data_IF_797152897872
#
_entry.id   IF_797152897872
#
_cell.length_a   1.000
_cell.length_b   1.000
_cell.length_c   1.000
_cell.angle_alpha   90.00
_cell.angle_beta   90.00
_cell.angle_gamma   90.00
#
_symmetry.space_group_name_H-M   'P 1'
#
loop_
_entity.id
_entity.type
_entity.pdbx_description
1 polymer ?
#
# COMPACT_ATOMS: atom_id res chain seq x y z
N UNK A 1 0.12 -22.11 -31.17
CA UNK A 1 -0.57 -20.80 -31.81
C UNK A 1 -0.84 -19.66 -31.15
N UNK A 2 0.39 -18.66 -32.01
CA UNK A 2 -0.08 -17.55 -31.25
C UNK A 2 -0.82 -16.35 -31.44
N UNK A 3 -2.10 -16.73 -31.72
CA UNK A 3 -3.09 -15.46 -31.83
C UNK A 3 -2.71 -14.75 -30.23
N UNK A 4 -2.03 -13.73 -30.85
CA UNK A 4 -1.91 -11.94 -30.12
C UNK A 4 -3.92 -11.88 -29.34
N UNK A 5 -4.52 -12.42 -28.61
CA UNK A 5 -5.83 -12.43 -28.21
C UNK A 5 -5.91 -10.61 -28.05
N UNK A 6 -6.68 -9.78 -28.77
CA UNK A 6 -6.86 -8.66 -29.05
C UNK A 6 -7.21 -8.46 -27.74
N UNK A 7 -6.88 -7.33 -27.01
CA UNK A 7 -7.02 -7.07 -25.40
C UNK A 7 -8.56 -5.93 -26.18
N UNK A 8 -10.08 -6.70 -24.93
CA UNK A 8 -11.13 -5.45 -25.02
C UNK A 8 -11.28 -5.03 -23.80
N UNK A 9 -11.59 -4.07 -23.21
CA UNK A 9 -11.37 -3.07 -21.73
C UNK A 9 -12.64 -4.16 -20.98
N UNK A 10 -13.60 -4.82 -22.26
CA UNK A 10 -14.77 -5.23 -21.36
C UNK A 10 -14.55 -6.57 -20.86
N UNK A 11 -13.41 -7.25 -21.37
CA UNK A 11 -13.38 -8.42 -21.10
C UNK A 11 -11.85 -8.48 -19.82
N UNK A 12 -11.36 -7.38 -19.40
CA UNK A 12 -10.60 -7.37 -18.30
C UNK A 12 -10.56 -8.04 -16.54
N UNK A 13 -9.69 -8.92 -16.52
CA UNK A 13 -10.29 -9.65 -15.06
C UNK A 13 -9.04 -9.56 -14.57
N UNK A 14 -8.96 -10.16 -13.47
CA UNK A 14 -8.06 -10.40 -12.99
C UNK A 14 -7.41 -11.78 -12.30
N UNK A 15 -6.29 -12.57 -12.38
CA UNK A 15 -6.49 -14.03 -12.15
C UNK A 15 -6.49 -14.14 -10.63
N UNK A 16 -7.76 -15.51 -10.79
CA UNK A 16 -8.50 -15.57 -10.06
C UNK A 16 -7.32 -16.27 -8.46
N UNK A 17 -6.21 -17.00 -8.93
CA UNK A 17 -5.07 -17.24 -7.68
C UNK A 17 -4.26 -15.87 -7.28
N UNK A 18 -4.76 -14.82 -8.01
CA UNK A 18 -3.91 -13.75 -7.68
C UNK A 18 -4.61 -12.53 -6.60
N UNK A 19 -6.03 -13.07 -6.48
CA UNK A 19 -6.82 -12.65 -5.24
C UNK A 19 -7.25 -13.49 -4.25
N UNK A 20 -6.96 -14.87 -4.34
CA UNK A 20 -7.38 -15.66 -3.62
C UNK A 20 -6.32 -15.57 -2.22
N UNK A 21 -7.79 -15.46 -0.90
CA UNK A 21 -6.48 -15.38 0.10
C UNK A 21 -5.27 -16.16 0.58
N UNK A 22 -3.96 -15.59 1.28
CA UNK A 22 -3.23 -17.12 1.28
C UNK A 22 -3.50 -17.63 2.55
N UNK A 23 -3.11 -18.69 2.52
CA UNK A 23 -3.41 -20.13 3.46
C UNK A 23 -3.06 -19.29 4.96
N UNK A 24 -4.28 -19.70 6.10
CA UNK A 24 -4.02 -19.02 7.47
C UNK A 24 -4.11 -17.64 7.59
N UNK A 25 -3.91 -16.97 6.78
CA UNK A 25 -4.55 -15.37 6.57
C UNK A 25 -5.29 -14.69 6.34
N UNK A 26 -5.56 -13.68 7.04
CA UNK A 26 -6.76 -13.10 6.43
C UNK A 26 -6.01 -11.28 6.45
N UNK A 27 -7.13 -10.62 5.85
CA UNK A 27 -6.46 -8.79 5.06
C UNK A 27 -7.32 -8.44 6.70
N UNK A 28 -6.53 -7.57 7.24
CA UNK A 28 -6.80 -6.99 7.94
C UNK A 28 -6.71 -5.19 8.16
N UNK A 29 -7.37 -4.52 8.71
CA UNK A 29 -7.52 -2.84 8.51
C UNK A 29 -7.10 -2.40 10.15
N UNK A 30 -5.59 -1.57 10.14
CA UNK A 30 -5.58 -0.99 11.92
C UNK A 30 -6.18 0.81 11.50
N UNK A 31 -7.16 0.85 11.94
CA UNK A 31 -8.02 2.55 11.64
C UNK A 31 -6.61 3.75 12.48
N UNK A 32 -6.53 4.34 12.07
CA UNK A 32 -5.77 5.28 12.41
C UNK A 32 -6.72 6.49 13.23
N UNK A 33 -6.11 8.04 13.27
CA UNK A 33 -6.93 8.98 13.80
C UNK A 33 -8.04 8.68 13.30
N UNK A 34 -8.60 8.86 12.11
CA UNK A 34 -9.86 9.17 11.52
C UNK A 34 -10.08 7.38 10.66
N UNK A 35 -11.39 7.52 10.48
CA UNK A 35 -11.83 6.30 9.85
C UNK A 35 -11.94 5.78 8.56
N UNK A 36 -11.51 6.88 7.51
CA UNK A 36 -11.31 6.63 6.54
C UNK A 36 -9.55 6.25 6.25
N UNK A 37 -8.70 6.47 7.69
CA UNK A 37 -7.43 6.11 7.79
C UNK A 37 -7.36 4.70 8.11
N UNK A 38 -7.42 3.42 7.28
CA UNK A 38 -7.70 2.35 7.02
C UNK A 38 -6.21 1.63 6.60
N UNK A 39 -5.14 1.10 7.72
CA UNK A 39 -3.82 0.63 6.96
C UNK A 39 -4.24 -0.72 7.15
N UNK A 40 -3.83 -1.30 5.97
CA UNK A 40 -3.72 -2.63 6.03
C UNK A 40 -2.49 -3.55 5.96
N UNK A 41 -2.78 -4.80 6.70
CA UNK A 41 -1.71 -5.59 7.06
C UNK A 41 -2.38 -6.86 7.02
N UNK A 42 -1.65 -8.08 6.87
CA UNK A 42 -2.31 -9.43 6.80
C UNK A 42 -1.79 -10.22 8.57
N UNK A 43 -2.81 -10.22 8.68
CA UNK A 43 -2.62 -11.23 10.30
C UNK A 43 -2.68 -13.00 9.66
N UNK A 44 -1.88 -13.44 10.40
CA UNK A 44 -1.32 -15.51 10.29
C UNK A 44 -2.14 -15.89 11.50
N UNK A 45 -2.81 -16.20 11.10
CA UNK A 45 -3.56 -17.94 12.26
C UNK A 45 -2.58 -18.81 12.75
N UNK A 46 -2.55 -19.31 13.58
CA UNK A 46 -1.07 -20.08 14.56
C UNK A 46 -1.96 -21.27 15.01
N UNK A 47 -1.75 -22.17 14.99
CA UNK A 47 -2.41 -23.36 15.98
C UNK A 47 -1.75 -23.68 17.05
N UNK A 48 -2.65 -23.65 18.41
CA UNK A 48 -2.62 -24.03 19.65
C UNK A 48 -0.98 -25.09 19.85
N UNK A 49 -0.09 -24.09 20.66
CA UNK A 49 0.81 -25.03 21.24
C UNK A 49 -0.11 -26.19 22.24
N UNK A 50 0.13 -27.91 21.65
CA UNK A 50 -0.05 -28.85 22.26
C UNK A 50 0.36 -28.72 23.33
N UNK A 51 -0.46 -28.97 24.88
CA UNK A 51 -0.04 -28.93 26.42
C UNK A 51 -1.08 -30.48 27.00
N UNK A 52 -0.43 -30.38 27.94
CA UNK A 52 -0.84 -31.79 28.94
C UNK A 52 -2.48 -31.19 29.58
N UNK A 53 -2.96 -30.07 29.01
CA UNK A 53 -4.46 -29.61 29.33
C UNK A 53 -5.22 -28.52 28.21
N UNK A 54 -4.88 -29.63 27.44
CA UNK A 54 -5.97 -28.67 26.29
C UNK A 54 -5.11 -27.65 24.99
N UNK A 55 -3.80 -27.66 25.17
CA UNK A 55 -3.47 -26.81 23.86
C UNK A 55 -3.20 -25.01 24.91
N UNK A 56 -2.02 -24.76 24.43
CA UNK A 56 -1.69 -22.90 24.81
C UNK A 56 -2.17 -21.97 23.47
N UNK A 57 -3.23 -21.21 23.39
CA UNK A 57 -3.50 -20.61 21.99
C UNK A 57 -2.26 -19.83 21.45
N UNK A 58 -2.01 -19.81 20.78
CA UNK A 58 -1.02 -18.45 20.21
C UNK A 58 -2.07 -17.32 19.50
N UNK A 59 -1.76 -16.24 19.43
CA UNK A 59 -2.43 -15.07 19.23
C UNK A 59 -1.98 -15.09 17.41
N UNK A 60 -2.57 -14.46 16.68
CA UNK A 60 -2.22 -14.23 15.24
C UNK A 60 -0.43 -13.18 15.53
N UNK A 61 -0.13 -13.69 13.91
CA UNK A 61 0.60 -12.45 13.62
C UNK A 61 0.54 -11.73 12.46
N UNK A 62 1.07 -10.63 12.95
CA UNK A 62 0.49 -9.64 12.12
C UNK A 62 2.10 -9.23 10.85
N UNK A 63 1.61 -9.45 10.08
CA UNK A 63 2.72 -8.92 8.51
C UNK A 63 2.82 -7.84 7.90
N UNK A 64 3.25 -7.08 7.42
CA UNK A 64 3.27 -6.03 6.19
C UNK A 64 2.63 -6.68 4.86
N UNK A 65 1.68 -5.81 4.37
CA UNK A 65 0.88 -6.23 3.15
C UNK A 65 0.45 -5.43 2.21
N UNK A 66 1.52 -5.71 0.99
CA UNK A 66 1.30 -5.06 -0.29
C UNK A 66 0.29 -5.29 -1.45
N UNK A 67 -0.12 -6.44 -0.86
CA UNK A 67 -1.10 -7.36 -2.26
C UNK A 67 -2.44 -6.25 -2.35
N UNK A 68 -2.58 -4.83 -1.63
CA UNK A 68 -4.25 -4.07 -1.46
C UNK A 68 -5.11 -4.77 -1.67
N UNK A 69 -6.23 -4.40 -2.22
CA UNK A 69 -7.52 -4.38 -2.29
C UNK A 69 -7.65 -6.39 -2.52
N UNK A 70 -6.70 -6.47 -3.63
CA UNK A 70 -6.69 -8.14 -4.42
C UNK A 70 -6.83 -9.00 -3.03
N UNK A 71 -6.67 -9.07 -2.07
CA UNK A 71 -6.44 -10.27 -1.19
C UNK A 71 -7.50 -9.61 -0.18
N UNK A 72 -8.54 -8.43 -0.01
CA UNK A 72 -9.34 -8.72 0.85
C UNK A 72 -11.00 -9.54 0.12
N UNK A 73 -11.07 -10.57 1.08
CA UNK A 73 -12.90 -11.20 0.19
C UNK A 73 -13.80 -9.79 0.63
N UNK A 74 -13.82 -8.68 1.27
CA UNK A 74 -14.86 -7.65 0.83
C UNK A 74 -15.01 -7.14 -0.20
N UNK A 75 -13.85 -6.95 -0.78
CA UNK A 75 -13.60 -6.31 -1.97
C UNK A 75 -13.83 -6.69 -3.18
N UNK A 76 -14.83 -5.91 -3.85
CA UNK A 76 -15.18 -5.81 -5.18
C UNK A 76 -14.07 -5.47 -6.44
N UNK A 77 -13.64 -6.50 -6.68
CA UNK A 77 -12.35 -5.94 -7.44
C UNK A 77 -12.89 -5.91 -9.19
N UNK A 78 -13.25 -4.89 -9.67
CA UNK A 78 -13.57 -4.75 -11.04
C UNK A 78 -12.33 -3.76 -11.80
N UNK A 79 -11.90 -4.31 -12.65
CA UNK A 79 -10.45 -3.34 -13.10
C UNK A 79 -11.28 -2.13 -14.08
N UNK A 80 -12.10 -2.44 -14.45
CA UNK A 80 -12.68 -1.84 -15.65
C UNK A 80 -13.40 -0.23 -14.83
N UNK A 81 -13.41 -0.27 -13.58
CA UNK A 81 -13.60 1.12 -12.89
C UNK A 81 -13.00 1.21 -11.88
N UNK A 82 -11.74 0.38 -11.73
CA UNK A 82 -10.32 1.06 -11.24
C UNK A 82 -10.30 0.69 -10.07
N UNK A 83 -9.50 1.02 -8.88
CA UNK A 83 -9.66 0.90 -7.54
C UNK A 83 -10.19 1.94 -6.82
N UNK A 84 -10.57 1.79 -5.85
CA UNK A 84 -11.02 3.48 -5.16
C UNK A 84 -9.79 4.24 -4.58
N UNK A 85 -10.63 5.18 -4.31
CA UNK A 85 -9.86 6.38 -4.36
C UNK A 85 -9.39 6.76 -3.35
N UNK A 86 -8.78 5.75 -2.62
CA UNK A 86 -8.79 6.09 -0.98
C UNK A 86 -8.24 7.28 -0.52
N UNK A 87 -7.13 7.84 -1.36
CA UNK A 87 -6.74 9.26 -0.37
C UNK A 87 -7.13 10.34 -1.13
N UNK A 88 -8.53 10.26 -1.63
CA UNK A 88 -8.72 11.74 -2.57
C UNK A 88 -9.40 12.42 -1.46
N UNK A 89 -10.42 12.14 -0.45
CA UNK A 89 -10.43 13.26 0.25
C UNK A 89 -9.57 13.80 1.05
N UNK A 90 -8.24 13.23 1.00
CA UNK A 90 -6.91 14.15 2.15
C UNK A 90 -6.64 14.55 1.42
N UNK A 91 -6.71 14.54 -0.07
CA UNK A 91 -6.19 15.49 -1.13
C UNK A 91 -7.32 16.94 -1.60
N UNK A 92 -8.25 16.61 -1.18
CA UNK A 92 -9.60 17.54 -1.25
C UNK A 92 -9.50 18.68 -0.38
N UNK A 93 -9.11 18.00 1.04
CA UNK A 93 -9.67 18.97 2.40
C UNK A 93 -8.11 19.66 2.52
N UNK A 94 -6.71 19.64 1.71
CA UNK A 94 -6.11 20.69 2.16
C UNK A 94 -6.07 21.94 1.28
N UNK A 95 -6.80 21.90 0.56
CA UNK A 95 -7.04 23.07 -0.24
C UNK A 95 -6.53 23.55 -1.49
N UNK A 96 -5.03 22.72 -1.23
CA UNK A 96 -3.79 23.57 -2.21
C UNK A 96 -3.32 22.84 -3.60
N UNK A 97 -4.89 22.15 -4.10
CA UNK A 97 -4.94 21.65 -5.33
C UNK A 97 -6.14 22.36 -5.96
N UNK A 98 -6.41 22.11 -7.53
CA UNK A 98 -7.51 22.45 -7.96
C UNK A 98 -7.98 21.05 -9.59
N UNK A 99 -8.84 21.07 -9.44
CA UNK A 99 -9.41 20.43 -10.73
C UNK A 99 -8.63 20.97 -11.99
N UNK A 100 -8.41 20.57 -13.06
CA UNK A 100 -8.17 20.86 -14.17
C UNK A 100 -9.21 20.75 -15.49
N UNK A 101 -9.79 21.04 -16.25
CA UNK A 101 -11.24 20.70 -16.92
C UNK A 101 -10.80 19.81 -18.01
N UNK A 102 -9.98 19.45 -18.32
CA UNK A 102 -8.94 18.30 -19.25
C UNK A 102 -7.61 18.02 -19.21
N UNK A 103 -7.04 17.17 -19.50
CA UNK A 103 -5.99 16.86 -19.77
C UNK A 103 -4.65 18.04 -20.38
N UNK A 104 -3.37 17.92 -19.37
CA UNK A 104 -2.76 19.46 -20.11
C UNK A 104 -1.39 19.10 -20.38
N UNK A 105 -1.15 17.60 -20.50
CA UNK A 105 0.17 17.41 -20.80
C UNK A 105 0.11 17.16 -22.71
N UNK A 106 0.78 17.71 -23.57
CA UNK A 106 1.05 16.87 -25.13
C UNK A 106 0.65 15.65 -25.55
N UNK A 107 0.73 14.73 -24.25
CA UNK A 107 1.49 12.92 -24.85
C UNK A 107 0.11 12.94 -24.16
N UNK A 108 -0.56 13.15 -23.07
CA UNK A 108 -1.74 12.68 -22.66
C UNK A 108 -2.97 13.23 -24.03
N UNK A 109 -3.15 14.44 -24.37
CA UNK A 109 -3.80 14.73 -25.24
C UNK A 109 -4.02 14.10 -26.68
N UNK A 110 -2.96 14.14 -27.10
CA UNK A 110 -2.67 13.00 -28.54
C UNK A 110 -2.98 11.45 -27.76
N UNK A 111 -2.56 11.05 -26.92
CA UNK A 111 -3.17 9.76 -26.52
C UNK A 111 -4.66 9.32 -26.01
N UNK A 112 -5.23 10.55 -26.15
CA UNK A 112 -6.47 10.88 -26.21
C UNK A 112 -7.23 11.11 -27.12
N UNK A 113 -7.10 11.44 -28.21
CA UNK A 113 -7.51 11.86 -29.28
C UNK A 113 -7.33 10.56 -30.25
N UNK A 114 -6.48 9.79 -30.40
CA UNK A 114 -5.98 8.83 -30.52
C UNK A 114 -7.40 7.27 -30.61
N UNK A 115 -8.05 7.19 -31.94
CA UNK A 115 -8.99 6.48 -31.79
C UNK A 115 -8.80 4.68 -32.03
N UNK A 116 -7.27 4.62 -31.91
CA UNK A 116 -7.13 3.38 -32.32
C UNK A 116 -6.84 2.79 -30.74
N UNK A 117 -6.79 4.13 -29.36
CA UNK A 117 -7.00 3.34 -28.06
C UNK A 117 -8.25 3.47 -27.33
N UNK A 118 -9.24 3.84 -27.84
CA UNK A 118 -10.77 3.73 -28.23
C UNK A 118 -11.31 2.37 -26.99
N UNK A 119 -10.90 1.38 -27.55
CA UNK A 119 -11.08 -0.08 -26.89
C UNK A 119 -9.88 -0.27 -25.92
N UNK A 120 -8.97 0.21 -25.25
CA UNK A 120 -7.94 -0.20 -24.66
C UNK A 120 -8.80 1.05 -23.54
N UNK A 121 -9.43 1.75 -23.68
CA UNK A 121 -10.10 3.16 -22.38
C UNK A 121 -10.65 2.27 -21.51
N UNK A 122 -10.49 2.50 -19.78
CA UNK A 122 -11.43 2.13 -19.28
C UNK A 122 -12.83 2.88 -19.19
N UNK A 123 -14.08 2.55 -19.30
CA UNK A 123 -14.89 3.41 -19.77
C UNK A 123 -15.29 3.89 -17.36
N UNK A 124 -15.14 2.94 -17.01
CA UNK A 124 -15.22 3.41 -15.66
C UNK A 124 -14.49 4.89 -14.94
N UNK A 125 -13.24 4.89 -16.20
CA UNK A 125 -12.47 5.70 -15.10
C UNK A 125 -12.38 7.31 -15.75
N UNK A 126 -13.39 8.04 -15.10
CA UNK A 126 -13.47 9.38 -15.62
C UNK A 126 -12.87 10.68 -14.81
N UNK A 127 -11.70 10.20 -13.88
CA UNK A 127 -11.02 10.85 -13.01
C UNK A 127 -10.02 12.32 -14.00
N UNK A 128 -10.38 13.19 -13.17
CA UNK A 128 -9.93 14.95 -13.85
C UNK A 128 -8.46 14.65 -13.39
N UNK A 129 -7.71 15.04 -14.04
CA UNK A 129 -6.39 15.81 -13.17
C UNK A 129 -6.23 16.61 -12.35
N UNK A 130 -5.51 16.95 -11.52
CA UNK A 130 -5.02 17.87 -10.55
C UNK A 130 -4.05 18.48 -10.59
N UNK A 131 -3.84 19.59 -10.58
CA UNK A 131 -2.48 20.05 -10.13
C UNK A 131 -2.53 20.68 -8.77
N UNK A 132 -1.45 21.70 -8.17
CA UNK A 132 -1.43 22.33 -7.24
C UNK A 132 -1.86 23.78 -7.58
N UNK A 133 -2.97 24.57 -6.71
CA UNK A 133 -2.89 25.87 -7.25
C UNK A 133 -1.11 26.45 -7.53
N UNK A 134 -1.64 28.01 -8.15
CA UNK A 134 -0.23 28.87 -7.75
C UNK A 134 -0.22 28.87 -6.35
N UNK A 135 1.19 29.35 -6.93
CA UNK A 135 2.31 29.49 -5.40
C UNK A 135 1.70 28.51 -4.29
N UNK A 136 1.53 27.30 -4.71
CA UNK A 136 1.14 26.15 -3.39
C UNK A 136 2.36 25.22 -3.84
N UNK A 137 2.57 24.32 -3.17
CA UNK A 137 3.46 23.02 -3.32
C UNK A 137 2.80 21.99 -2.58
N UNK A 138 2.61 20.66 -2.91
CA UNK A 138 1.69 19.55 -2.34
C UNK A 138 2.82 18.39 -2.39
N UNK A 139 3.75 18.88 -2.31
CA UNK A 139 4.74 16.74 -1.96
C UNK A 139 5.03 17.32 -0.27
N UNK A 140 4.74 15.66 0.04
CA UNK A 140 5.12 15.17 1.19
C UNK A 140 6.32 15.82 2.13
N UNK A 141 7.39 16.47 1.46
CA UNK A 141 8.56 17.65 1.96
C UNK A 141 7.99 18.62 2.30
N UNK A 142 7.29 19.46 1.11
CA UNK A 142 7.00 20.43 2.04
C UNK A 142 6.33 20.73 3.00
N UNK A 143 5.16 19.64 3.30
CA UNK A 143 4.24 19.57 4.64
C UNK A 143 5.36 19.42 5.67
N UNK A 144 5.96 18.45 5.50
CA UNK A 144 6.80 18.06 6.63
C UNK A 144 7.67 19.00 7.08
N UNK A 145 8.38 19.96 6.53
CA UNK A 145 8.87 21.12 6.38
C UNK A 145 8.32 22.32 7.10
N UNK A 146 6.88 22.30 7.11
CA UNK A 146 6.29 23.21 7.77
C UNK A 146 5.99 22.78 9.25
N UNK A 147 6.14 21.62 9.65
CA UNK A 147 5.96 21.31 10.49
C UNK A 147 4.36 20.80 10.60
N UNK A 148 3.71 20.34 9.50
CA UNK A 148 2.49 19.71 8.82
C UNK A 148 2.95 18.07 9.10
N UNK A 149 1.96 17.43 9.53
CA UNK A 149 1.89 15.55 9.63
C UNK A 149 0.51 15.39 9.14
N UNK A 150 0.53 14.86 7.76
CA UNK A 150 -0.38 14.60 6.58
C UNK A 150 -0.73 12.70 6.97
N UNK A 151 -2.37 12.38 6.35
CA UNK A 151 -2.88 11.77 6.96
C UNK A 151 -1.79 10.47 6.13
N UNK A 152 -1.08 10.51 5.24
CA UNK A 152 0.18 9.51 4.72
C UNK A 152 1.01 9.69 5.33
N UNK A 153 1.48 10.98 6.42
CA UNK A 153 2.51 10.38 7.16
C UNK A 153 2.06 9.42 8.48
N UNK A 154 0.77 9.69 9.02
CA UNK A 154 0.47 8.96 9.70
C UNK A 154 -0.05 7.44 9.37
N UNK A 155 -0.54 7.11 7.94
CA UNK A 155 -0.66 5.88 7.40
C UNK A 155 0.24 5.43 7.19
N UNK A 156 1.79 5.95 7.10
CA UNK A 156 2.84 5.01 6.73
C UNK A 156 3.57 4.98 8.42
N UNK A 157 3.43 5.02 9.28
CA UNK A 157 3.63 5.47 10.62
C UNK A 157 3.34 4.09 11.26
N UNK A 158 1.47 3.73 11.51
CA UNK A 158 0.82 2.77 11.55
C UNK A 158 1.47 1.45 10.98
N UNK A 159 1.10 1.92 8.97
CA UNK A 159 2.36 0.67 8.66
C UNK A 159 3.69 -0.09 9.19
N UNK A 160 4.50 0.18 9.25
CA UNK A 160 6.36 0.12 9.43
C UNK A 160 5.90 -0.04 10.94
N UNK A 161 4.90 -0.41 11.93
CA UNK A 161 4.86 -1.00 13.23
C UNK A 161 4.18 -2.09 12.88
N UNK A 162 3.37 -2.66 12.04
CA UNK A 162 3.03 -3.83 11.95
C UNK A 162 2.05 -4.33 13.05
N UNK A 163 1.62 -3.18 13.74
CA UNK A 163 0.48 -3.94 14.42
C UNK A 163 1.45 -4.68 15.57
N UNK A 164 2.65 -4.27 16.09
CA UNK A 164 3.71 -5.14 16.85
C UNK A 164 2.85 -4.43 18.33
N UNK A 165 2.61 -3.60 18.91
CA UNK A 165 2.16 -3.52 20.28
C UNK A 165 0.78 -4.53 20.38
N UNK A 166 -0.22 -4.46 19.87
CA UNK A 166 -1.36 -5.28 19.89
C UNK A 166 -0.74 -6.52 19.57
N UNK A 167 0.25 -7.13 18.95
CA UNK A 167 1.13 -8.23 19.46
C UNK A 167 1.21 -8.95 20.39
N UNK A 168 1.80 -7.71 21.12
CA UNK A 168 2.51 -7.97 22.64
C UNK A 168 1.36 -8.28 23.47
N UNK A 169 -0.03 -7.25 23.36
CA UNK A 169 -0.84 -7.13 24.18
C UNK A 169 -1.98 -8.34 24.01
N UNK A 170 -1.97 -9.28 23.03
CA UNK A 170 -2.42 -10.39 22.75
C UNK A 170 -1.76 -11.65 23.56
N UNK A 171 -0.41 -11.38 23.33
CA UNK A 171 0.57 -12.52 24.06
C UNK A 171 0.50 -12.22 25.37
N UNK A 172 0.35 -10.67 26.00
CA UNK A 172 0.01 -11.01 27.64
C UNK A 172 -0.88 -11.50 27.83
N UNK A 173 -2.01 -11.70 27.36
CA UNK A 173 -3.56 -12.24 27.47
C UNK A 173 -3.82 -13.78 27.26
N UNK A 174 -2.45 -14.74 26.55
CA UNK A 174 -2.33 -15.81 26.58
C UNK A 174 -2.72 -16.43 27.99
N UNK A 175 -2.67 -15.73 29.21
CA UNK A 175 -2.79 -16.58 30.51
C UNK A 175 -1.49 -16.25 31.43
N UNK A 176 -1.20 -16.82 32.23
CA UNK A 176 -0.22 -16.71 33.64
C UNK A 176 0.87 -16.72 32.96
N UNK A 177 1.35 -16.95 31.83
CA UNK A 177 2.70 -17.44 31.23
C UNK A 177 2.71 -15.87 30.31
N UNK A 178 1.85 -15.30 29.95
CA UNK A 178 1.78 -14.16 28.57
C UNK A 178 3.36 -13.45 28.75
N UNK A 179 3.27 -12.68 30.08
CA UNK A 179 4.72 -11.88 30.65
C UNK A 179 6.13 -12.63 29.82
N UNK A 180 6.17 -13.99 30.39
CA UNK A 180 7.40 -14.28 29.80
C UNK A 180 7.61 -14.50 28.21
N UNK A 181 5.81 -14.79 28.02
CA UNK A 181 5.83 -14.97 26.13
C UNK A 181 6.50 -13.69 25.32
N UNK A 182 6.02 -12.50 26.37
CA UNK A 182 6.73 -11.22 25.65
C UNK A 182 8.08 -10.83 26.15
N UNK A 183 8.55 -11.40 27.22
CA UNK A 183 9.85 -11.06 27.04
C UNK A 183 10.40 -12.52 26.21
N UNK A 184 10.32 -13.11 25.68
CA UNK A 184 10.66 -14.21 24.87
C UNK A 184 10.23 -14.02 23.42
N UNK A 185 9.35 -13.39 22.82
CA UNK A 185 9.08 -13.21 21.47
C UNK A 185 9.19 -12.15 21.19
N UNK A 186 9.45 -10.40 22.09
CA UNK A 186 9.24 -9.38 21.90
C UNK A 186 10.83 -9.12 21.30
N UNK A 187 11.54 -9.91 22.26
CA UNK A 187 13.30 -9.53 22.04
C UNK A 187 13.19 -9.64 20.42
N UNK A 188 14.17 -8.62 20.05
CA UNK A 188 14.89 -8.24 18.56
C UNK A 188 16.24 -8.34 18.55
N UNK A 189 16.85 -9.03 17.81
CA UNK A 189 18.35 -9.24 17.82
C UNK A 189 18.82 -7.40 17.59
N UNK A 190 20.11 -6.93 18.37
CA UNK A 190 20.12 -5.78 18.38
C UNK A 190 20.96 -5.40 16.90
N UNK A 191 21.29 -6.25 16.05
CA UNK A 191 22.10 -6.56 14.73
C UNK A 191 23.12 -5.47 14.75
N UNK A 192 23.39 -4.83 13.65
CA UNK A 192 24.25 -4.05 13.08
C UNK A 192 23.78 -2.81 12.36
N UNK A 193 23.74 -2.22 12.43
CA UNK A 193 22.44 -0.47 11.54
C UNK A 193 23.67 0.47 10.99
N UNK A 194 25.00 0.25 11.43
CA UNK A 194 26.12 1.10 10.93
C UNK A 194 25.63 2.60 11.18
N UNK A 195 24.97 3.27 12.01
CA UNK A 195 24.44 4.10 12.85
C UNK A 195 23.34 4.62 12.29
N UNK A 196 22.53 3.81 11.82
CA UNK A 196 20.87 4.27 11.24
C UNK A 196 20.88 4.85 12.57
N UNK A 197 19.44 5.61 12.77
CA UNK A 197 18.54 5.97 13.64
C UNK A 197 17.05 5.23 13.62
N UNK A 198 17.02 4.26 14.26
CA UNK A 198 15.24 3.59 14.07
C UNK A 198 15.40 3.25 14.96
N UNK A 199 14.05 3.81 15.47
CA UNK A 199 13.18 3.64 17.14
C UNK A 199 12.81 2.40 17.44
N UNK A 200 11.97 2.30 18.47
CA UNK A 200 11.41 1.19 19.24
C UNK A 200 9.68 1.28 18.20
N UNK A 201 9.50 2.47 17.71
CA UNK A 201 8.45 2.75 17.61
C UNK A 201 8.43 3.76 16.75
N UNK A 202 7.44 3.89 15.29
CA UNK A 202 7.46 4.69 14.15
C UNK A 202 6.58 6.00 14.67
N UNK A 203 6.67 6.95 14.93
CA UNK A 203 5.39 7.95 14.69
C UNK A 203 5.33 8.78 13.91
N UNK A 204 3.96 8.87 13.55
CA UNK A 204 3.70 9.82 12.58
C UNK A 204 5.09 11.18 12.82
N UNK A 205 5.35 11.89 13.89
CA UNK A 205 6.40 12.72 13.77
C UNK A 205 7.81 12.62 13.43
N UNK A 206 7.91 11.28 14.30
CA UNK A 206 9.13 10.65 13.35
C UNK A 206 9.05 10.64 11.67
N UNK A 207 8.25 10.07 10.78
CA UNK A 207 7.91 10.31 9.95
C UNK A 207 8.65 11.67 9.20
N UNK A 208 7.22 12.53 9.82
CA UNK A 208 7.48 13.68 9.30
C UNK A 208 8.81 14.59 9.00
N UNK A 209 10.07 13.88 10.33
CA UNK A 209 10.90 14.49 11.15
C UNK A 209 12.26 13.77 9.92
N UNK A 210 11.56 12.83 9.30
CA UNK A 210 12.70 11.61 8.56
C UNK A 210 12.45 12.39 6.92
N UNK A 211 11.08 12.92 6.54
CA UNK A 211 10.81 13.34 5.29
C UNK A 211 11.42 14.62 5.11
N UNK A 212 11.25 15.49 6.04
CA UNK A 212 11.77 17.35 6.36
C UNK A 212 13.28 17.31 6.22
N UNK A 213 14.24 16.03 6.23
CA UNK A 213 15.30 16.20 6.51
C UNK A 213 16.64 15.45 5.17
N UNK A 214 14.87 15.07 4.54
CA UNK A 214 14.95 14.18 3.03
C UNK A 214 15.81 12.93 3.15
N UNK A 215 15.33 11.84 4.13
CA UNK A 215 16.23 10.92 4.62
C UNK A 215 15.29 9.80 4.21
N UNK A 216 13.90 10.78 4.16
CA UNK A 216 13.01 9.35 3.47
C UNK A 216 11.58 9.98 2.66
N UNK A 217 10.88 9.48 2.22
CA UNK A 217 10.42 9.60 0.72
C UNK A 217 8.89 9.10 0.60
N UNK A 218 7.89 9.49 0.40
CA UNK A 218 6.06 8.68 0.68
C UNK A 218 6.01 9.25 -0.61
N UNK A 219 6.35 8.23 -1.80
CA UNK A 219 6.10 8.39 -3.55
C UNK A 219 4.35 8.54 -3.56
N UNK A 220 3.66 9.56 -3.28
CA UNK A 220 2.37 9.64 -3.28
C UNK A 220 1.97 10.76 -3.94
N UNK A 221 1.98 10.49 -5.20
CA UNK A 221 1.54 12.01 -6.82
C UNK A 221 -0.05 12.03 -5.81
N UNK A 222 -0.49 13.35 -6.50
CA UNK A 222 -1.79 13.67 -6.19
C UNK A 222 -2.83 12.98 -6.80
N UNK A 223 -2.50 12.40 -8.32
CA UNK A 223 -3.28 11.82 -9.35
C UNK A 223 -3.26 10.43 -9.26
N UNK A 224 -2.68 10.04 -8.53
CA UNK A 224 -3.18 8.31 -8.08
C UNK A 224 -3.39 8.34 -6.48
N UNK A 225 -4.69 8.96 -6.41
CA UNK A 225 -5.42 8.26 -5.21
C UNK A 225 -6.08 7.03 -4.53
N UNK A 226 -5.58 6.22 -5.85
CA UNK A 226 -6.14 4.65 -5.06
C UNK A 226 -4.65 4.25 -4.24
N UNK A 227 -3.09 4.61 -4.55
CA UNK A 227 -2.30 4.35 -3.80
C UNK A 227 -2.73 4.42 -1.87
N UNK A 228 -2.08 3.09 -1.63
CA UNK A 228 -1.58 3.19 -0.29
C UNK A 228 -0.46 3.31 0.00
N UNK A 229 -0.38 4.53 0.53
CA UNK A 229 0.90 5.28 1.21
C UNK A 229 2.22 3.99 2.20
N UNK A 230 3.34 4.32 1.43
CA UNK A 230 4.24 3.74 1.65
C UNK A 230 5.42 4.23 2.05
N UNK A 231 6.34 4.08 2.82
CA UNK A 231 7.76 4.88 2.99
C UNK A 231 8.93 4.37 2.59
N UNK A 232 9.96 4.91 2.04
CA UNK A 232 11.19 4.46 1.26
C UNK A 232 12.27 5.47 2.53
N UNK A 233 12.86 4.67 3.45
CA UNK A 233 13.95 5.79 3.87
C UNK A 233 14.78 4.35 4.97
N UNK A 234 16.49 5.05 5.17
CA UNK A 234 16.96 3.86 5.81
C UNK A 234 16.48 3.36 7.29
N UNK A 235 15.71 4.29 7.93
CA UNK A 235 15.10 4.00 9.28
C UNK A 235 13.67 3.30 9.39
N UNK A 236 13.33 2.73 8.23
CA UNK A 236 12.04 2.20 7.78
C UNK A 236 12.36 0.51 7.26
N UNK A 237 11.39 -0.08 7.26
CA UNK A 237 11.39 -1.34 6.56
C UNK A 237 12.16 -1.12 4.85
N UNK A 238 12.98 -2.32 5.05
CA UNK A 238 13.85 -2.67 3.56
C UNK A 238 12.30 -2.58 2.48
N UNK A 239 12.81 -1.96 1.22
CA UNK A 239 11.78 -1.90 0.29
C UNK A 239 11.58 -2.34 -1.07
N UNK A 240 11.06 -3.33 -1.13
CA UNK A 240 11.55 -3.83 -2.78
C UNK A 240 10.68 -3.47 -4.27
N UNK A 241 11.44 -3.46 -5.45
CA UNK A 241 10.34 -3.07 -6.20
C UNK A 241 10.09 -4.34 -7.51
N UNK A 242 9.19 -4.49 -8.03
CA UNK A 242 9.28 -4.98 -9.40
C UNK A 242 8.94 -4.06 -10.54
N UNK A 243 10.03 -4.79 -11.55
CA UNK A 243 9.56 -4.20 -13.07
C UNK A 243 8.71 -5.19 -13.81
N UNK A 244 7.75 -4.16 -14.45
CA UNK A 244 6.99 -4.79 -15.42
C UNK A 244 6.98 -3.93 -16.67
N UNK A 245 6.26 -4.30 -17.71
CA UNK A 245 6.84 -3.97 -18.75
C UNK A 245 6.54 -4.02 -20.30
N UNK A 246 5.73 -4.05 -21.22
CA UNK A 246 5.59 -4.53 -22.73
C UNK A 246 6.55 -4.61 -23.31
N UNK A 247 6.82 -6.07 -23.54
CA UNK A 247 8.24 -6.43 -25.13
C UNK A 247 7.25 -6.17 -26.13
N UNK A 248 8.49 -5.62 -26.90
CA UNK A 248 7.92 -5.34 -29.21
C UNK A 248 7.75 -6.68 -29.27
N UNK A 249 7.67 -7.79 -28.34
CA UNK A 249 7.66 -9.13 -29.14
C UNK A 249 6.21 -10.12 -28.38
N UNK A 250 5.63 -9.20 -27.77
CA UNK A 250 4.38 -9.73 -26.88
C UNK A 250 4.33 -9.42 -25.68
N UNK A 251 3.43 -8.57 -25.10
CA UNK A 251 2.47 -8.28 -23.91
C UNK A 251 1.18 -7.74 -24.01
N UNK A 252 0.17 -8.43 -23.19
CA UNK A 252 -1.13 -8.24 -23.29
C UNK A 252 -1.38 -7.04 -21.98
N UNK A 253 -2.50 -6.39 -22.62
CA UNK A 253 -3.02 -5.15 -21.11
C UNK A 253 -3.54 -6.12 -19.75
N UNK A 254 -3.74 -7.57 -20.17
CA UNK A 254 -4.27 -8.72 -18.81
C UNK A 254 -2.83 -9.27 -18.58
N UNK A 255 -2.23 -8.85 -19.28
CA UNK A 255 -0.69 -9.41 -18.71
C UNK A 255 -0.20 -9.22 -18.10
N UNK A 256 0.22 -7.48 -18.10
CA UNK A 256 0.09 -6.21 -17.31
C UNK A 256 0.03 -6.46 -15.67
N UNK A 257 -1.70 -6.20 -15.89
CA UNK A 257 -1.89 -6.33 -15.01
C UNK A 257 -2.00 -7.30 -14.11
N UNK A 258 -1.79 -8.37 -14.53
CA UNK A 258 -1.55 -9.66 -13.62
C UNK A 258 0.14 -9.40 -13.24
N UNK A 259 1.03 -9.18 -13.83
CA UNK A 259 1.97 -8.97 -13.67
C UNK A 259 2.30 -8.15 -12.13
N UNK A 260 1.34 -6.98 -12.20
CA UNK A 260 1.29 -6.07 -11.31
C UNK A 260 1.16 -6.86 -10.47
N UNK A 261 -0.56 -7.21 -10.02
CA UNK A 261 -1.75 -8.19 -8.85
C UNK A 261 -0.36 -9.08 -8.32
N UNK A 262 0.21 -9.79 -8.93
CA UNK A 262 1.19 -10.73 -8.60
C UNK A 262 2.07 -10.06 -8.15
N UNK A 263 3.06 -9.54 -8.83
CA UNK A 263 4.34 -8.80 -7.83
C UNK A 263 3.59 -8.05 -6.25
N UNK A 264 2.51 -7.54 -6.23
CA UNK A 264 2.24 -6.53 -4.96
C UNK A 264 1.58 -7.63 -4.54
N UNK A 265 0.58 -9.17 -4.23
CA UNK A 265 0.67 -10.39 -3.82
C UNK A 265 1.92 -11.21 -2.74
N UNK A 266 2.95 -10.96 -3.88
CA UNK A 266 3.97 -11.43 -3.16
C UNK A 266 4.82 -10.61 -2.30
N UNK A 267 4.51 -8.90 -2.04
CA UNK A 267 5.39 -8.36 -1.27
C UNK A 267 6.22 -7.07 -1.84
N UNK A 268 5.85 -7.47 -3.62
CA UNK A 268 6.26 -5.71 -4.55
C UNK A 268 5.68 -4.81 -4.03
N UNK A 269 6.74 -4.16 -3.23
CA UNK A 269 6.34 -2.44 -2.97
C UNK A 269 5.98 -1.39 -3.35
N UNK A 270 6.33 -1.04 -4.50
CA UNK A 270 6.56 -0.91 -5.89
C UNK A 270 6.51 -1.68 -6.95
N UNK A 271 6.00 -1.12 -8.21
CA UNK A 271 6.09 -1.52 -9.43
C UNK A 271 6.23 -0.40 -10.42
N UNK A 272 7.23 -0.73 -11.18
CA UNK A 272 7.81 -0.08 -12.22
C UNK A 272 7.27 -0.51 -13.44
N UNK A 273 6.55 0.46 -14.01
CA UNK A 273 6.20 0.45 -15.91
C UNK A 273 7.26 0.81 -16.53
#
# INVERSE_FOLDING_TARGET
MNATEKFVAADAHVDEAAVAPLPNSRKIYVEGSRPDLRVPMREIAQDDTPTAFGGEKNPPIYVYDCSGPYTDPAAKIDIRSGLPALRQRWIEERGDTEVLPDLSSEFGRQRAADPALDELRFPGLHRKPRRARAGMNVSQMHYARKGIITPEMEYVAIRENVNRQQYLENLRATGPMGEKMVKLLGRQHKGQDFGASIPAEITPEFVRSEVARGRAIIPNNINHPESEPMIIGRNFLVKINANIGNSALGSSINEEVDKMTWSTRWGGDTVMD
#
